data_IF_880553215690
#
_entry.id   IF_880553215690
#
_cell.length_a   1.000
_cell.length_b   1.000
_cell.length_c   1.000
_cell.angle_alpha   90.00
_cell.angle_beta   90.00
_cell.angle_gamma   90.00
#
_symmetry.space_group_name_H-M   'P 1'
#
loop_
_entity.id
_entity.type
_entity.pdbx_description
1 polymer ?
#
# COMPACT_ATOMS: atom_id res chain seq x y z
N UNK A 1 25.85 15.61 3.31
CA UNK A 1 25.04 15.10 2.19
C UNK A 1 25.02 13.74 2.17
N UNK A 2 24.03 13.12 1.87
CA UNK A 2 23.50 11.59 1.76
C UNK A 2 23.84 11.68 0.30
N UNK A 3 24.60 10.80 -0.52
CA UNK A 3 24.80 10.28 -1.73
C UNK A 3 24.15 9.61 -2.28
N UNK A 4 23.48 9.44 -3.29
CA UNK A 4 22.57 8.23 -4.22
C UNK A 4 21.45 7.78 -3.19
N UNK A 5 20.73 7.95 -2.38
CA UNK A 5 19.46 7.73 -1.86
C UNK A 5 18.77 6.95 -2.71
N UNK A 6 18.04 5.74 -2.88
CA UNK A 6 16.92 4.99 -3.62
C UNK A 6 15.88 5.86 -3.09
N UNK A 7 14.99 6.73 -3.51
CA UNK A 7 13.30 6.89 -3.25
C UNK A 7 12.49 6.47 -4.22
N UNK A 8 11.70 5.29 -3.33
CA UNK A 8 10.61 4.98 -4.37
C UNK A 8 9.47 5.47 -4.65
N UNK A 9 9.46 6.63 -4.36
CA UNK A 9 8.12 7.66 -4.33
C UNK A 9 8.42 8.94 -4.14
N UNK A 10 8.54 9.79 -4.73
CA UNK A 10 8.71 9.81 -6.57
C UNK A 10 9.95 9.28 -7.13
N UNK A 11 9.90 8.47 -7.77
CA UNK A 11 11.04 7.57 -7.77
C UNK A 11 12.16 7.89 -8.19
N UNK A 12 13.26 7.50 -8.03
CA UNK A 12 14.37 8.16 -8.48
C UNK A 12 15.96 7.80 -7.63
N UNK A 13 16.93 8.40 -7.76
CA UNK A 13 18.34 8.35 -6.81
C UNK A 13 18.37 9.72 -6.71
N UNK A 14 18.56 10.15 -5.56
CA UNK A 14 18.55 11.95 -4.71
C UNK A 14 20.15 11.93 -4.32
N UNK A 15 20.21 12.34 -4.61
CA UNK A 15 21.69 13.41 -2.88
C UNK A 15 20.71 14.12 -2.39
N UNK A 16 20.87 14.21 -0.82
CA UNK A 16 20.18 14.81 -0.39
C UNK A 16 21.30 15.49 0.75
N UNK A 17 21.00 16.55 1.07
CA UNK A 17 21.32 18.09 1.40
C UNK A 17 20.65 18.42 2.11
N UNK A 18 21.27 18.35 3.60
CA UNK A 18 20.18 19.05 4.97
C UNK A 18 20.84 20.50 4.95
N UNK A 19 20.39 21.25 4.99
CA UNK A 19 20.34 22.78 5.52
C UNK A 19 19.66 22.95 7.13
N UNK A 20 19.95 24.38 7.82
CA UNK A 20 19.11 24.36 9.17
C UNK A 20 17.72 24.19 8.90
N UNK A 21 16.97 24.76 7.84
CA UNK A 21 15.48 24.82 8.03
C UNK A 21 15.03 24.26 7.01
N UNK A 22 15.79 23.20 5.72
CA UNK A 22 14.56 23.07 4.70
C UNK A 22 15.86 21.68 4.16
N UNK A 23 15.63 20.89 3.60
CA UNK A 23 16.40 19.62 3.07
C UNK A 23 16.05 19.92 1.32
N UNK A 24 17.30 19.81 0.36
CA UNK A 24 17.27 20.00 -0.70
C UNK A 24 17.66 18.36 -1.24
N UNK A 25 16.57 17.27 -2.64
CA UNK A 25 16.18 16.26 -2.98
C UNK A 25 17.43 17.05 -4.40
N UNK A 26 18.35 16.46 -4.62
CA UNK A 26 18.53 16.67 -6.07
C UNK A 26 18.70 15.42 -6.83
N UNK A 27 18.14 15.46 -7.67
CA UNK A 27 18.19 14.04 -8.40
C UNK A 27 18.68 14.31 -10.15
N UNK A 28 19.12 13.36 -10.64
CA UNK A 28 19.40 13.26 -12.11
C UNK A 28 18.64 14.35 -13.21
N UNK A 29 16.96 14.60 -12.83
CA UNK A 29 15.83 15.34 -13.84
C UNK A 29 15.11 16.20 -12.55
N UNK A 30 15.23 15.88 -11.65
CA UNK A 30 14.23 16.73 -10.70
C UNK A 30 15.01 17.25 -9.49
N UNK A 31 15.10 18.22 -8.92
CA UNK A 31 15.35 18.82 -7.47
C UNK A 31 14.30 19.66 -6.90
N UNK A 32 14.14 19.08 -5.45
CA UNK A 32 12.69 19.56 -4.47
C UNK A 32 13.94 19.88 -3.55
N UNK A 33 13.01 21.28 -3.18
CA UNK A 33 13.21 22.00 -1.77
C UNK A 33 12.17 21.61 -0.97
N UNK A 34 12.21 21.33 0.23
CA UNK A 34 11.21 20.40 0.90
C UNK A 34 11.36 20.95 2.67
N UNK A 35 10.77 22.15 2.81
CA UNK A 35 11.25 22.51 4.95
C UNK A 35 10.74 21.65 5.67
N UNK A 36 11.22 21.46 6.51
CA UNK A 36 11.50 20.89 7.94
C UNK A 36 9.73 20.99 8.31
N UNK A 37 9.59 22.43 8.38
CA UNK A 37 8.03 22.57 8.35
C UNK A 37 6.84 22.14 7.65
N UNK A 38 6.93 21.61 6.95
CA UNK A 38 6.11 20.73 6.29
C UNK A 38 6.10 19.21 6.16
N UNK A 39 6.55 18.72 7.13
CA UNK A 39 6.39 17.44 7.32
C UNK A 39 5.63 17.08 8.48
N UNK A 40 4.87 16.37 8.47
CA UNK A 40 3.71 15.69 9.05
C UNK A 40 3.89 14.87 10.02
N UNK A 41 4.57 13.66 9.54
CA UNK A 41 5.02 12.49 9.93
C UNK A 41 5.72 11.77 9.19
N UNK A 42 6.38 11.33 10.08
CA UNK A 42 7.68 10.50 9.94
C UNK A 42 7.35 8.86 10.06
N UNK A 43 7.67 7.69 9.41
CA UNK A 43 7.64 6.17 9.67
C UNK A 43 8.69 5.40 9.22
N UNK A 44 8.96 4.50 10.10
CA UNK A 44 10.27 3.49 9.83
C UNK A 44 9.31 2.03 9.84
N UNK A 45 9.83 1.85 8.56
CA UNK A 45 8.58 0.33 8.23
C UNK A 45 9.65 -0.60 7.73
N UNK A 46 9.91 -1.52 8.54
CA UNK A 46 10.53 -3.04 7.80
C UNK A 46 9.79 -3.83 6.64
N UNK A 47 10.68 -3.63 5.72
CA UNK A 47 10.21 -5.07 4.41
C UNK A 47 9.89 -6.16 4.97
N UNK A 48 9.32 -6.77 4.47
CA UNK A 48 8.94 -8.42 4.66
C UNK A 48 10.10 -9.25 4.24
N UNK A 49 11.38 -8.68 3.67
CA UNK A 49 12.04 -9.16 2.56
C UNK A 49 13.65 -9.25 3.99
N UNK A 50 13.26 -8.82 4.99
CA UNK A 50 14.21 -8.92 6.00
C UNK A 50 15.60 -8.08 5.46
N UNK A 51 15.66 -7.52 4.60
CA UNK A 51 16.95 -6.86 4.00
C UNK A 51 16.88 -5.76 3.82
N UNK A 52 15.73 -4.32 3.69
CA UNK A 52 15.50 -3.28 3.77
C UNK A 52 14.35 -2.92 5.06
N UNK A 53 14.74 -1.70 4.85
CA UNK A 53 13.99 -0.74 5.42
C UNK A 53 13.10 0.52 4.77
N UNK A 54 12.15 0.89 4.92
CA UNK A 54 11.63 1.99 4.43
C UNK A 54 11.12 2.92 5.54
N UNK A 55 11.79 3.79 5.05
CA UNK A 55 11.77 5.56 5.99
C UNK A 55 10.66 6.45 4.90
N UNK A 56 9.47 6.55 5.41
CA UNK A 56 8.40 7.57 4.80
C UNK A 56 8.03 8.64 5.50
N UNK A 57 8.27 9.56 4.80
CA UNK A 57 8.10 11.08 5.03
C UNK A 57 6.96 11.40 4.29
N UNK A 58 5.89 11.73 5.49
CA UNK A 58 4.54 12.54 4.79
C UNK A 58 4.46 13.97 4.42
N UNK A 59 4.27 14.59 3.39
CA UNK A 59 4.26 16.10 3.48
C UNK A 59 2.83 16.56 2.83
N UNK A 60 2.89 17.83 4.08
CA UNK A 60 2.08 19.04 3.50
C UNK A 60 2.56 20.84 3.56
N UNK A 61 2.68 21.18 2.62
CA UNK A 61 2.26 20.55 0.86
C UNK A 61 2.87 19.66 0.37
N UNK A 62 2.33 18.76 -0.44
CA UNK A 62 2.74 17.63 -1.16
C UNK A 62 3.74 18.31 -2.27
N UNK A 63 5.13 17.25 -2.40
CA UNK A 63 5.92 17.81 -3.72
C UNK A 63 5.19 17.55 -5.10
N UNK A 64 5.46 18.56 -5.78
CA UNK A 64 5.04 18.52 -7.27
C UNK A 64 6.25 17.80 -7.96
N UNK A 65 5.79 16.88 -8.86
CA UNK A 65 6.85 16.66 -10.00
C UNK A 65 5.55 17.04 -11.51
N UNK A 66 5.07 17.61 -12.23
CA UNK A 66 5.11 18.14 -13.16
C UNK A 66 3.17 18.40 -12.45
N UNK A 67 2.44 17.45 -13.23
CA UNK A 67 1.03 17.49 -12.74
C UNK A 67 0.96 16.22 -11.63
N UNK A 68 1.48 15.53 -11.24
CA UNK A 68 1.56 14.75 -10.25
C UNK A 68 2.40 15.40 -8.94
N UNK A 69 1.12 15.17 -7.73
CA UNK A 69 1.10 15.38 -6.60
C UNK A 69 1.90 13.97 -5.16
N UNK A 70 2.90 14.45 -4.93
CA UNK A 70 3.52 13.66 -4.04
C UNK A 70 3.36 13.55 -2.75
N UNK A 71 2.14 13.15 -1.89
CA UNK A 71 1.99 13.68 -0.49
C UNK A 71 2.94 13.20 0.37
N UNK A 72 3.90 11.70 0.07
CA UNK A 72 5.07 10.96 0.25
C UNK A 72 5.95 10.83 -0.32
N UNK A 73 7.45 10.91 0.41
CA UNK A 73 8.44 10.63 0.33
C UNK A 73 8.43 8.77 0.67
N UNK A 74 9.27 8.29 -0.52
CA UNK A 74 9.28 6.74 0.30
C UNK A 74 10.50 6.38 -0.07
N UNK A 75 11.62 6.51 1.05
CA UNK A 75 12.80 6.31 0.85
C UNK A 75 13.42 4.69 1.18
N UNK A 76 14.28 3.69 0.53
CA UNK A 76 14.86 2.62 1.05
C UNK A 76 16.23 2.43 1.42
N UNK A 77 16.52 1.86 1.92
CA UNK A 77 17.29 1.45 2.52
C UNK A 77 17.69 0.22 3.09
N UNK A 78 19.26 -0.29 2.94
CA UNK A 78 19.49 -1.74 3.14
C UNK A 78 19.62 -1.93 4.89
N UNK A 79 19.06 -3.11 5.72
CA UNK A 79 19.43 -2.78 6.99
C UNK A 79 20.74 -2.90 7.55
N UNK A 80 21.65 -3.64 6.60
CA UNK A 80 22.79 -3.30 7.46
C UNK A 80 23.84 -2.88 6.67
N UNK A 81 23.48 -1.78 6.01
CA UNK A 81 24.04 -0.59 5.30
C UNK A 81 25.14 0.57 6.37
N UNK A 82 26.16 0.51 7.09
CA UNK A 82 26.66 1.19 7.24
C UNK A 82 26.94 2.36 6.57
N UNK A 83 27.40 3.51 7.25
CA UNK A 83 27.49 5.14 6.94
C UNK A 83 28.76 5.75 8.19
N UNK A 84 29.43 6.19 7.87
CA UNK A 84 30.28 7.44 8.36
C UNK A 84 29.84 8.54 8.01
N UNK A 85 29.07 9.01 9.41
CA UNK A 85 28.95 10.75 8.54
C UNK A 85 29.16 11.39 9.90
N UNK A 86 29.67 12.39 9.26
CA UNK A 86 30.59 13.96 10.26
C UNK A 86 29.35 14.79 9.75
N UNK A 87 28.57 15.72 10.57
CA UNK A 87 28.10 16.56 10.43
C UNK A 87 28.74 18.18 10.55
N UNK A 88 28.61 18.70 9.48
CA UNK A 88 28.73 20.43 9.71
C UNK A 88 28.74 21.14 10.56
N UNK A 89 28.75 21.02 11.96
CA UNK A 89 27.85 21.62 12.98
C UNK A 89 28.83 21.51 14.06
N UNK A 90 29.38 23.17 14.53
CA UNK A 90 30.10 23.01 15.86
C UNK A 90 29.13 22.27 17.00
N UNK A 91 30.03 21.73 18.14
CA UNK A 91 29.33 21.14 19.37
C UNK A 91 28.61 22.11 20.24
N UNK A 92 28.91 23.54 20.02
CA UNK A 92 28.15 24.79 21.07
C UNK A 92 26.23 24.63 20.48
N UNK A 93 26.59 24.35 18.77
CA UNK A 93 25.07 24.44 18.08
C UNK A 93 24.54 23.09 18.30
N UNK A 94 24.89 22.22 18.48
CA UNK A 94 24.71 20.82 19.14
C UNK A 94 24.12 20.68 20.18
N UNK A 95 24.28 21.97 21.40
CA UNK A 95 24.00 21.71 22.11
C UNK A 95 22.87 22.59 23.09
N UNK A 96 23.31 23.75 22.49
CA UNK A 96 22.13 24.91 22.34
C UNK A 96 21.01 24.76 21.76
N UNK A 97 21.09 24.62 20.28
CA UNK A 97 20.10 24.26 19.24
C UNK A 97 19.35 22.92 19.30
N UNK A 98 19.89 22.02 19.66
CA UNK A 98 19.34 20.16 19.31
C UNK A 98 19.42 19.53 20.51
N UNK A 99 19.65 20.51 21.73
CA UNK A 99 19.74 19.91 22.81
C UNK A 99 20.33 18.50 23.32
N UNK A 100 21.46 18.50 22.72
CA UNK A 100 21.97 17.26 22.72
C UNK A 100 21.55 15.98 21.76
N UNK A 101 20.66 16.28 20.89
CA UNK A 101 20.24 15.39 20.41
C UNK A 101 20.94 14.58 18.81
N UNK A 102 21.62 15.39 18.71
CA UNK A 102 22.52 15.28 17.52
C UNK A 102 24.46 15.10 17.75
N UNK A 103 24.54 13.95 17.44
CA UNK A 103 26.16 13.89 17.49
C UNK A 103 26.53 14.32 16.04
N UNK A 104 28.10 14.80 16.73
CA UNK A 104 29.24 15.32 15.50
C UNK A 104 29.52 14.55 14.27
N UNK A 105 29.78 13.43 14.94
CA UNK A 105 29.70 11.95 14.26
C UNK A 105 28.93 10.69 14.35
N UNK A 106 28.63 10.12 13.69
CA UNK A 106 28.10 8.73 13.56
C UNK A 106 29.00 7.54 12.86
N UNK A 107 28.90 6.67 13.40
CA UNK A 107 28.97 5.40 12.94
C UNK A 107 28.00 4.37 13.40
N UNK A 108 26.64 4.20 12.47
CA UNK A 108 25.78 3.76 12.58
C UNK A 108 25.21 3.21 11.21
N UNK A 109 24.10 2.06 11.05
CA UNK A 109 23.39 1.97 10.05
C UNK A 109 22.65 3.32 9.16
N UNK A 110 22.69 3.63 7.80
CA UNK A 110 22.42 4.63 7.23
C UNK A 110 20.90 4.83 7.47
N UNK A 111 19.92 3.83 7.73
CA UNK A 111 18.55 4.31 7.93
C UNK A 111 18.52 5.02 9.55
N UNK A 112 19.14 4.69 10.30
CA UNK A 112 19.13 5.20 11.64
C UNK A 112 19.75 6.61 11.80
N UNK A 113 20.92 6.48 10.66
CA UNK A 113 21.31 8.28 10.92
C UNK A 113 20.29 8.88 10.23
N UNK A 114 19.69 8.86 9.00
CA UNK A 114 18.71 9.50 8.26
C UNK A 114 17.88 9.56 9.03
N UNK A 115 17.07 8.60 9.45
CA UNK A 115 15.66 8.79 10.57
C UNK A 115 16.15 9.82 11.62
N UNK A 116 17.13 9.56 12.19
CA UNK A 116 17.51 10.57 13.60
C UNK A 116 17.38 12.14 13.22
N UNK A 117 18.34 12.37 11.85
CA UNK A 117 18.37 13.53 11.51
C UNK A 117 16.78 14.27 11.55
N UNK A 118 15.64 13.72 10.72
CA UNK A 118 14.68 14.17 9.98
C UNK A 118 14.04 14.41 11.30
N UNK A 119 14.22 13.58 12.28
CA UNK A 119 13.14 13.28 13.61
C UNK A 119 13.78 14.88 14.19
N UNK A 120 14.99 14.74 14.53
CA UNK A 120 15.73 16.34 15.23
C UNK A 120 15.31 17.59 14.26
N UNK A 121 15.69 17.10 13.19
CA UNK A 121 15.16 18.63 12.19
C UNK A 121 13.79 19.13 12.01
N UNK A 122 12.71 18.52 11.57
CA UNK A 122 11.53 18.40 11.69
C UNK A 122 10.52 17.94 12.74
N UNK A 123 11.42 18.58 13.93
CA UNK A 123 10.76 17.74 15.59
C UNK A 123 9.68 16.79 15.74
N UNK A 124 9.39 16.40 14.54
CA UNK A 124 7.98 15.01 14.04
C UNK A 124 8.66 13.65 15.21
N UNK A 125 7.96 12.95 15.62
CA UNK A 125 7.59 11.62 16.15
C UNK A 125 7.78 10.54 14.42
N UNK A 126 9.08 9.64 15.08
CA UNK A 126 8.82 8.41 14.31
C UNK A 126 8.04 7.53 14.25
N UNK A 127 7.32 6.80 13.41
CA UNK A 127 6.19 5.84 13.88
C UNK A 127 6.76 4.90 13.54
N UNK A 128 6.66 3.71 14.16
CA UNK A 128 7.25 2.15 13.85
C UNK A 128 5.85 1.21 14.06
N UNK A 129 5.72 0.27 13.59
CA UNK A 129 4.75 -0.89 13.65
C UNK A 129 4.91 -1.10 15.17
N UNK A 130 3.97 -1.32 15.54
CA UNK A 130 3.84 -2.22 17.33
C UNK A 130 2.88 -2.83 17.62
N UNK A 131 2.89 -3.90 18.17
CA UNK A 131 1.56 -4.36 18.94
C UNK A 131 0.89 -5.15 17.40
N UNK A 132 1.43 -5.16 16.06
CA UNK A 132 0.66 -5.80 15.04
C UNK A 132 1.73 -6.95 14.97
N UNK A 133 1.27 -8.60 14.55
CA UNK A 133 2.18 -9.10 13.96
C UNK A 133 1.29 -10.15 13.00
N UNK A 134 1.88 -10.38 12.03
CA UNK A 134 0.90 -11.79 10.86
C UNK A 134 1.88 -12.82 11.51
N UNK A 135 1.27 -13.70 10.61
CA UNK A 135 1.36 -15.67 10.89
C UNK A 135 2.70 -15.72 10.25
N UNK A 136 3.10 -15.12 10.01
CA UNK A 136 4.70 -15.06 9.17
C UNK A 136 5.61 -14.53 10.08
N UNK A 137 5.02 -13.52 11.39
CA UNK A 137 6.38 -12.84 11.86
C UNK A 137 6.32 -11.60 11.88
N UNK A 138 5.54 -11.50 10.91
CA UNK A 138 6.18 -9.71 9.97
C UNK A 138 5.27 -9.18 10.68
N UNK A 139 5.84 -7.56 10.40
CA UNK A 139 4.83 -6.47 10.94
C UNK A 139 3.89 -5.95 9.91
N UNK A 140 3.43 -6.73 8.71
CA UNK A 140 2.54 -5.88 7.64
C UNK A 140 1.91 -7.40 7.10
N UNK A 141 1.27 -7.00 6.17
CA UNK A 141 0.04 -7.60 5.13
C UNK A 141 0.04 -7.40 4.32
N UNK A 142 0.43 -8.60 3.02
CA UNK A 142 0.35 -8.45 1.56
C UNK A 142 -1.12 -8.12 1.25
N UNK A 143 -1.16 -7.42 0.73
CA UNK A 143 -2.73 -6.85 -0.18
C UNK A 143 -2.88 -6.07 -1.34
N UNK A 144 -3.68 -6.19 -2.02
CA UNK A 144 -3.89 -5.02 -3.25
C UNK A 144 -5.10 -3.71 -2.98
N UNK A 145 -4.81 -2.79 -3.68
CA UNK A 145 -5.72 -2.00 -3.46
C UNK A 145 -5.89 -1.44 -5.08
N UNK A 146 -6.61 -1.61 -5.83
CA UNK A 146 -7.48 -1.71 -7.26
C UNK A 146 -6.71 -2.81 -7.93
N UNK A 147 -5.63 -2.45 -8.43
CA UNK A 147 -4.16 -2.99 -9.72
C UNK A 147 -2.97 -3.23 -9.22
N UNK A 148 -3.12 -2.26 -7.94
CA UNK A 148 -1.31 -2.27 -7.37
C UNK A 148 -1.11 -3.54 -6.24
N UNK A 149 -0.10 -3.79 -6.35
CA UNK A 149 0.15 -4.36 -4.94
C UNK A 149 0.80 -3.58 -3.84
N UNK A 150 0.76 -4.35 -2.47
CA UNK A 150 1.16 -2.92 -1.49
C UNK A 150 1.43 -3.79 -0.56
N UNK A 151 1.68 -3.26 0.71
CA UNK A 151 2.00 -3.97 2.23
C UNK A 151 1.19 -2.91 2.99
N UNK A 152 0.29 -3.23 3.85
CA UNK A 152 -0.47 -2.84 4.62
C UNK A 152 0.02 -2.31 6.34
N UNK A 153 0.44 -1.61 6.74
CA UNK A 153 1.09 -2.12 8.26
C UNK A 153 0.09 -0.73 9.29
N UNK A 154 -0.22 -1.95 10.04
CA UNK A 154 -1.70 -1.40 11.27
C UNK A 154 -0.48 -0.86 12.51
N UNK A 155 -0.36 0.33 12.27
CA UNK A 155 0.54 0.92 13.77
C UNK A 155 -0.37 1.47 14.79
N UNK A 156 -0.29 1.82 15.90
CA UNK A 156 -0.89 2.24 16.50
C UNK A 156 -1.71 3.06 16.77
N UNK A 157 -1.74 4.23 15.76
CA UNK A 157 -3.02 5.22 15.54
C UNK A 157 -3.74 5.49 14.14
N UNK A 158 -2.53 4.31 13.48
CA UNK A 158 -3.27 4.90 11.81
C UNK A 158 -3.22 3.47 10.90
N UNK A 159 -3.46 2.99 10.28
CA UNK A 159 -2.83 2.34 8.92
C UNK A 159 -2.54 2.63 7.61
N UNK A 160 -1.12 2.19 7.66
CA UNK A 160 -0.26 3.17 6.23
C UNK A 160 -0.27 1.84 5.55
N UNK A 161 -0.69 1.67 4.00
CA UNK A 161 -0.67 0.69 3.01
C UNK A 161 0.59 1.61 2.16
N UNK A 162 1.75 0.83 1.68
CA UNK A 162 2.92 1.29 0.96
C UNK A 162 2.81 0.50 -0.11
N UNK A 163 3.03 0.95 -1.19
CA UNK A 163 2.82 0.50 -2.48
C UNK A 163 3.44 2.38 -3.74
N UNK A 164 3.48 2.13 -5.17
CA UNK A 164 3.59 3.22 -5.43
C UNK A 164 2.91 4.86 -4.84
N UNK A 165 2.20 4.56 -4.47
CA UNK A 165 1.25 5.94 -3.97
C UNK A 165 0.78 5.24 -2.64
N UNK A 166 1.56 5.78 -1.31
CA UNK A 166 1.07 5.51 -0.18
C UNK A 166 0.30 5.69 0.29
N UNK A 167 -0.99 5.39 1.06
CA UNK A 167 -2.38 5.51 1.77
C UNK A 167 -2.05 5.65 3.18
N UNK A 168 -2.55 6.51 3.82
CA UNK A 168 -2.71 6.97 4.85
C UNK A 168 -3.64 6.82 5.80
N UNK A 169 -3.96 5.97 6.59
CA UNK A 169 -5.82 6.46 7.09
C UNK A 169 -5.52 6.18 8.63
N UNK A 170 -6.04 7.53 9.34
CA UNK A 170 -6.12 7.66 10.65
C UNK A 170 -6.94 7.02 11.26
N UNK A 171 -7.08 6.27 12.38
CA UNK A 171 -8.44 5.24 13.17
C UNK A 171 -9.36 6.51 13.37
N UNK A 172 -8.38 7.72 13.88
CA UNK A 172 -9.76 8.76 14.20
C UNK A 172 -10.80 8.68 13.36
N UNK A 173 -10.12 9.01 12.15
CA UNK A 173 -10.78 9.44 10.78
C UNK A 173 -12.06 8.00 10.26
N UNK A 174 -12.35 6.87 10.86
CA UNK A 174 -12.28 5.88 10.95
C UNK A 174 -13.84 5.20 11.60
N UNK A 175 -14.51 4.67 10.46
CA UNK A 175 -16.02 4.55 11.25
C UNK A 175 -16.02 3.54 11.66
N UNK A 176 -15.32 2.20 10.81
CA UNK A 176 -15.60 1.00 11.13
C UNK A 176 -14.70 0.30 9.80
N UNK A 177 -14.26 -1.19 10.60
CA UNK A 177 -13.72 -1.85 9.56
C UNK A 177 -14.33 -3.11 9.09
N UNK A 178 -14.64 -3.48 7.95
CA UNK A 178 -15.67 -4.21 7.26
C UNK A 178 -14.82 -5.70 7.03
N UNK A 179 -14.91 -6.94 7.33
CA UNK A 179 -13.62 -7.98 6.54
C UNK A 179 -15.01 -8.73 6.01
N UNK A 180 -15.22 -8.58 4.47
CA UNK A 180 -15.53 -9.48 3.38
C UNK A 180 -15.09 -10.57 2.74
N UNK A 181 -15.76 -11.98 2.39
CA UNK A 181 -15.49 -13.02 1.84
C UNK A 181 -15.12 -13.72 2.86
N UNK A 182 -15.35 -13.50 4.17
CA UNK A 182 -14.79 -14.68 5.83
C UNK A 182 -15.42 -15.72 5.97
N UNK A 183 -16.93 -15.71 5.67
CA UNK A 183 -17.70 -16.79 6.24
C UNK A 183 -18.98 -17.67 4.86
N UNK A 184 -19.66 -18.88 5.60
CA UNK A 184 -20.87 -18.44 4.18
C UNK A 184 -19.91 -20.09 3.36
N UNK A 185 -20.66 -19.85 2.54
CA UNK A 185 -20.35 -20.68 1.07
C UNK A 185 -19.32 -20.66 0.50
N UNK A 186 -18.58 -18.92 1.05
CA UNK A 186 -16.94 -19.10 0.85
C UNK A 186 -16.39 -18.88 1.67
N UNK A 187 -16.44 -19.72 2.89
CA UNK A 187 -15.21 -19.96 3.87
C UNK A 187 -14.06 -20.92 3.32
N UNK A 188 -14.34 -21.39 2.04
CA UNK A 188 -13.24 -21.98 1.24
C UNK A 188 -11.89 -21.25 0.60
N UNK A 189 -12.26 -19.77 0.51
CA UNK A 189 -11.77 -18.88 -0.35
C UNK A 189 -10.19 -18.61 0.33
N UNK A 190 -9.15 -18.62 -0.15
CA UNK A 190 -7.76 -18.59 0.63
C UNK A 190 -7.65 -16.78 0.53
N UNK A 191 -8.78 -16.36 0.80
CA UNK A 191 -8.22 -14.73 0.73
C UNK A 191 -9.40 -13.99 1.25
N UNK A 192 -9.39 -12.91 1.92
CA UNK A 192 -10.25 -12.18 2.12
C UNK A 192 -9.77 -10.63 1.69
N UNK A 193 -11.47 -9.74 1.67
CA UNK A 193 -10.76 -8.07 1.81
C UNK A 193 -11.12 -7.34 3.02
N UNK A 194 -10.62 -6.20 2.96
CA UNK A 194 -10.90 -5.71 4.24
C UNK A 194 -10.95 -4.01 4.07
N UNK A 195 -12.00 -3.85 3.97
CA UNK A 195 -12.93 -2.38 3.76
C UNK A 195 -12.94 -1.39 4.74
N UNK A 196 -12.46 -0.50 4.75
CA UNK A 196 -12.16 0.50 5.31
C UNK A 196 -13.11 1.68 5.42
N UNK A 197 -14.05 1.92 5.96
CA UNK A 197 -15.45 2.98 6.10
C UNK A 197 -14.92 3.83 6.75
N UNK A 198 -14.39 5.14 6.72
CA UNK A 198 -14.66 6.00 6.61
C UNK A 198 -15.63 7.32 7.10
N UNK A 199 -15.70 8.06 8.37
CA UNK A 199 -16.50 9.31 9.01
C UNK A 199 -16.62 9.84 8.00
N UNK A 200 -15.69 10.78 6.78
CA UNK A 200 -15.75 11.21 5.93
C UNK A 200 -14.89 11.04 4.89
N UNK A 201 -15.35 11.09 3.49
CA UNK A 201 -14.65 11.01 2.24
C UNK A 201 -14.64 9.17 2.02
N UNK A 202 -13.90 9.02 0.84
CA UNK A 202 -14.07 7.84 0.45
C UNK A 202 -13.33 6.49 1.03
N UNK A 203 -14.24 5.60 1.29
CA UNK A 203 -13.86 4.20 1.47
C UNK A 203 -12.76 3.64 0.88
N UNK A 204 -11.69 2.93 1.98
CA UNK A 204 -10.53 2.17 1.28
C UNK A 204 -10.56 0.60 0.88
N UNK A 205 -10.38 -0.56 0.23
CA UNK A 205 -10.97 -1.99 0.24
C UNK A 205 -9.50 -2.07 -0.09
N UNK A 206 -8.87 -2.73 0.74
CA UNK A 206 -7.57 -3.77 0.79
C UNK A 206 -8.02 -5.27 0.47
N UNK A 207 -7.59 -5.47 -0.67
CA UNK A 207 -7.87 -6.77 -0.94
C UNK A 207 -7.23 -7.95 -1.33
N UNK A 208 -7.60 -9.24 -1.35
CA UNK A 208 -6.37 -10.38 -1.56
C UNK A 208 -5.54 -10.44 -0.41
N UNK A 209 -6.21 -10.10 1.11
CA UNK A 209 -4.94 -10.79 2.31
C UNK A 209 -5.21 -12.22 2.14
N UNK A 210 -4.11 -12.58 2.67
CA UNK A 210 -4.14 -13.95 3.16
C UNK A 210 -5.29 -14.56 4.07
N UNK A 211 -5.71 -15.42 4.37
CA UNK A 211 -7.19 -15.70 5.20
C UNK A 211 -6.43 -15.94 6.79
N UNK A 212 -5.25 -16.70 6.82
CA UNK A 212 -4.22 -17.05 8.18
C UNK A 212 -4.11 -15.61 8.71
N UNK A 213 -4.43 -14.49 7.86
CA UNK A 213 -4.12 -13.32 8.32
C UNK A 213 -5.00 -12.45 9.48
N UNK A 214 -6.54 -13.04 9.01
CA UNK A 214 -7.70 -12.90 9.52
C UNK A 214 -7.76 -12.59 10.99
N UNK A 215 -7.46 -13.35 11.95
CA UNK A 215 -7.12 -13.18 13.28
C UNK A 215 -6.29 -12.71 13.88
N UNK A 216 -4.84 -12.24 13.42
CA UNK A 216 -3.93 -11.56 13.78
C UNK A 216 -4.49 -9.80 13.67
N UNK A 217 -5.48 -9.42 12.08
CA UNK A 217 -6.02 -8.41 12.17
C UNK A 217 -7.14 -8.28 12.97
N UNK A 218 -8.01 -9.24 13.10
CA UNK A 218 -9.37 -8.93 14.23
C UNK A 218 -8.45 -8.80 15.68
N UNK A 219 -7.87 -9.63 16.07
CA UNK A 219 -7.69 -9.14 17.56
C UNK A 219 -6.66 -8.04 17.32
N UNK A 220 -5.87 -7.04 16.37
CA UNK A 220 -5.27 -6.56 16.90
C UNK A 220 -6.16 -5.08 16.64
N UNK A 221 -7.21 -4.72 15.94
CA UNK A 221 -8.49 -3.88 15.74
C UNK A 221 -9.29 -3.69 17.10
N UNK A 222 -9.64 -4.99 17.31
CA UNK A 222 -9.82 -5.41 18.85
C UNK A 222 -9.29 -4.91 20.07
N UNK A 223 -7.98 -5.21 20.44
CA UNK A 223 -6.96 -4.31 21.58
C UNK A 223 -7.61 -3.01 20.96
N UNK A 224 -7.39 -2.47 20.37
CA UNK A 224 -7.54 -1.13 20.32
C UNK A 224 -8.61 -0.52 20.33
N UNK A 225 -9.79 -1.19 20.58
CA UNK A 225 -11.36 -1.02 20.61
C UNK A 225 -11.93 -0.45 19.51
N UNK A 226 -11.47 -0.63 17.90
CA UNK A 226 -11.75 -0.24 16.72
C UNK A 226 -13.16 -0.91 16.56
N UNK A 227 -14.12 -0.61 15.84
CA UNK A 227 -15.26 -1.00 15.30
C UNK A 227 -14.85 -2.07 14.01
N UNK A 228 -15.47 -3.67 13.92
CA UNK A 228 -15.09 -4.30 13.47
C UNK A 228 -16.63 -5.18 12.97
N UNK A 229 -16.50 -5.14 11.41
CA UNK A 229 -18.20 -5.86 11.14
C UNK A 229 -17.45 -6.86 10.24
N UNK A 230 -18.22 -8.61 10.26
CA UNK A 230 -18.42 -9.06 9.63
C UNK A 230 -19.67 -8.93 8.41
N UNK A 231 -19.22 -9.24 7.07
CA UNK A 231 -20.55 -8.80 5.80
C UNK A 231 -21.33 -10.15 6.56
N UNK A 232 -21.01 -11.71 6.42
CA UNK A 232 -21.98 -12.58 6.63
C UNK A 232 -22.83 -12.72 7.89
N UNK A 233 -22.11 -12.01 9.08
CA UNK A 233 -22.76 -12.52 10.47
C UNK A 233 -23.77 -11.00 10.71
N UNK A 234 -23.94 -10.16 10.17
CA UNK A 234 -25.13 -9.29 9.61
C UNK A 234 -26.70 -9.49 8.79
N UNK A 235 -25.94 -10.20 7.59
CA UNK A 235 -27.17 -11.05 6.77
C UNK A 235 -27.91 -12.48 7.66
N UNK A 236 -27.16 -12.80 8.38
CA UNK A 236 -27.80 -13.77 9.77
C UNK A 236 -28.56 -13.49 10.27
N UNK A 237 -27.93 -12.57 11.26
CA UNK A 237 -28.66 -12.03 11.76
C UNK A 237 -30.19 -11.42 11.22
N UNK A 238 -29.81 -10.66 9.98
CA UNK A 238 -31.22 -9.80 10.01
C UNK A 238 -32.29 -11.17 9.12
N UNK A 239 -32.10 -12.13 8.74
CA UNK A 239 -32.33 -13.27 8.34
C UNK A 239 -33.24 -14.27 9.44
N UNK A 240 -32.36 -13.92 10.88
CA UNK A 240 -32.93 -14.33 12.04
C UNK A 240 -34.15 -13.73 12.35
N UNK A 241 -33.83 -12.35 12.54
CA UNK A 241 -34.72 -11.44 13.23
C UNK A 241 -35.96 -11.17 12.39
N UNK A 242 -35.96 -11.97 10.44
CA UNK A 242 -37.34 -11.53 10.07
C UNK A 242 -37.99 -12.87 10.39
N UNK A 243 -37.14 -14.40 10.35
CA UNK A 243 -37.47 -15.30 11.00
C UNK A 243 -38.22 -15.50 12.22
N UNK A 244 -37.61 -14.70 13.48
CA UNK A 244 -38.73 -14.65 14.36
C UNK A 244 -39.32 -13.80 15.10
N UNK A 245 -39.74 -13.06 13.51
CA UNK A 245 -40.71 -11.46 13.80
C UNK A 245 -41.96 -12.30 12.80
N UNK A 246 -41.69 -13.79 12.49
CA UNK A 246 -42.84 -14.54 11.11
C UNK A 246 -42.96 -15.41 12.18
N UNK A 247 -42.68 -15.79 12.96
CA UNK A 247 -43.03 -16.73 14.42
C UNK A 247 -43.62 -16.55 15.18
N UNK A 248 -43.65 -15.44 15.40
CA UNK A 248 -43.93 -14.66 16.67
C UNK A 248 -45.72 -14.48 16.84
N UNK A 249 -46.62 -14.11 15.82
CA UNK A 249 -47.52 -14.27 15.82
C UNK A 249 -48.82 -15.98 15.76
N UNK A 250 -48.78 -16.63 15.87
CA UNK A 250 -49.83 -17.51 16.34
C UNK A 250 -49.89 -18.84 17.11
N UNK A 251 -50.27 -18.24 18.94
CA UNK A 251 -50.34 -19.27 19.51
C UNK A 251 -51.70 -18.43 20.62
N UNK A 252 -53.06 -19.12 19.71
CA UNK A 252 -54.49 -18.79 20.67
C UNK A 252 -55.21 -19.51 20.38
N UNK A 253 -55.51 -21.09 19.98
CA UNK A 253 -56.94 -21.44 20.02
C UNK A 253 -57.29 -22.62 19.08
N UNK A 254 -57.43 -23.99 20.36
CA UNK A 254 -58.85 -24.97 20.09
C UNK A 254 -58.42 -26.35 19.02
N UNK A 255 -58.42 -26.69 20.06
CA UNK A 255 -59.18 -28.31 20.24
C UNK A 255 -58.94 -29.44 19.25
N UNK A 256 -58.51 -30.95 19.04
CA UNK A 256 -59.42 -31.69 18.75
C UNK A 256 -60.39 -32.04 18.10
N UNK A 257 -59.81 -33.44 16.79
CA UNK A 257 -60.26 -33.68 15.87
C UNK A 257 -59.86 -34.86 15.18
N UNK A 258 -60.01 -35.73 15.56
CA UNK A 258 -59.76 -37.20 15.46
C UNK A 258 -60.39 -37.73 13.83
N UNK A 259 -59.34 -38.45 13.26
CA UNK A 259 -59.17 -39.64 12.22
C UNK A 259 -59.44 -38.44 10.74
N UNK A 260 -58.78 -39.56 9.68
CA UNK A 260 -58.95 -40.05 8.42
C UNK A 260 -57.68 -40.31 7.82
N UNK A 261 -57.61 -41.65 7.44
CA UNK A 261 -56.73 -42.70 6.67
C UNK A 261 -56.92 -42.40 5.05
N UNK A 262 -56.20 -42.27 4.35
CA UNK A 262 -56.03 -42.69 2.94
C UNK A 262 -54.93 -42.58 2.38
N UNK A 263 -53.81 -42.50 1.98
CA UNK A 263 -54.07 -44.33 0.81
C UNK A 263 -53.95 -43.47 -0.56
N UNK A 264 -53.02 -43.83 -1.63
CA UNK A 264 -52.76 -43.91 -2.65
C UNK A 264 -52.04 -42.76 -3.74
N UNK A 265 -51.06 -43.00 -4.48
CA UNK A 265 -50.63 -43.20 -5.59
C UNK A 265 -49.81 -42.20 -6.24
N UNK A 266 -48.81 -42.49 -6.60
CA UNK A 266 -48.19 -42.01 -7.73
C UNK A 266 -48.68 -41.35 -8.76
N UNK A 267 -47.29 -40.78 -8.85
CA UNK A 267 -47.28 -40.16 -10.42
C UNK A 267 -45.74 -39.63 -10.29
N UNK A 268 -45.04 -40.42 -11.55
CA UNK A 268 -44.17 -40.27 -12.19
C UNK A 268 -44.43 -39.67 -13.24
N UNK A 269 -43.03 -38.13 -13.07
CA UNK A 269 -43.04 -37.26 -14.23
C UNK A 269 -41.53 -37.22 -14.19
N UNK A 270 -41.15 -38.21 -15.33
CA UNK A 270 -39.25 -37.99 -16.02
C UNK A 270 -39.68 -37.11 -17.06
N UNK A 271 -38.92 -35.81 -16.53
CA UNK A 271 -38.74 -34.91 -18.33
C UNK A 271 -37.45 -34.71 -18.22
N UNK A 272 -37.56 -35.18 -19.19
CA UNK A 272 -35.61 -35.26 -20.13
C UNK A 272 -34.97 -34.68 -20.25
N UNK A 273 -33.88 -34.53 -20.25
CA UNK A 273 -32.58 -33.78 -20.79
C UNK A 273 -32.62 -33.48 -21.67
N UNK A 274 -32.32 -32.15 -22.77
CA UNK A 274 -32.14 -31.68 -24.01
C UNK A 274 -30.99 -31.18 -23.61
N UNK A 275 -29.90 -32.35 -24.87
CA UNK A 275 -28.67 -32.09 -24.84
C UNK A 275 -28.39 -30.97 -25.52
N UNK A 276 -27.59 -30.10 -25.04
CA UNK A 276 -27.35 -28.90 -25.94
C UNK A 276 -25.32 -29.36 -26.35
N UNK A 277 -25.68 -29.33 -27.54
CA UNK A 277 -24.34 -29.36 -28.54
C UNK A 277 -24.00 -28.59 -28.87
N UNK A 278 -22.50 -28.68 -28.60
CA UNK A 278 -22.03 -26.86 -29.34
C UNK A 278 -21.11 -27.14 -30.72
N UNK A 279 -21.39 -26.24 -31.66
CA UNK A 279 -21.26 -26.77 -32.46
C UNK A 279 -19.53 -26.13 -32.82
N UNK A 280 -18.77 -26.96 -33.24
CA UNK A 280 -17.16 -26.11 -33.32
C UNK A 280 -17.15 -25.71 -34.63
N UNK A 281 -16.88 -24.41 -35.07
CA UNK A 281 -16.34 -23.66 -36.64
C UNK A 281 -15.07 -23.74 -36.36
N UNK A 282 -14.52 -24.53 -37.25
CA UNK A 282 -13.07 -24.61 -37.16
C UNK A 282 -12.91 -23.81 -38.77
N UNK A 283 -12.41 -23.06 -38.93
CA UNK A 283 -11.83 -22.02 -39.92
C UNK A 283 -10.03 -21.68 -39.65
N UNK A 284 -9.28 -22.83 -40.22
CA UNK A 284 -8.11 -22.89 -40.57
C UNK A 284 -7.69 -21.44 -41.42
N UNK A 285 -6.52 -20.72 -41.24
CA UNK A 285 -5.64 -20.00 -42.03
C UNK A 285 -4.59 -19.49 -41.79
N UNK A 286 -3.51 -20.26 -42.43
CA UNK A 286 -1.69 -20.50 -41.76
C UNK A 286 -1.55 -20.11 -43.31
N UNK A 287 -0.30 -19.72 -43.76
CA UNK A 287 0.26 -18.88 -44.05
C UNK A 287 0.75 -18.25 -45.20
N UNK A 288 1.62 -17.30 -45.05
CA UNK A 288 2.34 -16.86 -45.96
C UNK A 288 3.95 -16.61 -45.22
N UNK A 289 4.78 -16.85 -45.28
CA UNK A 289 6.48 -16.37 -45.05
C UNK A 289 6.58 -15.46 -46.03
N UNK A 290 7.52 -14.07 -46.39
CA UNK A 290 8.08 -13.63 -47.57
C UNK A 290 9.34 -13.32 -46.55
N UNK A 291 10.33 -13.79 -46.73
CA UNK A 291 11.76 -13.63 -46.80
C UNK A 291 11.94 -12.34 -47.65
N UNK A 292 13.12 -11.93 -47.92
CA UNK A 292 14.28 -11.54 -48.26
C UNK A 292 15.59 -10.35 -48.29
N UNK A 293 16.20 -10.50 -47.47
CA UNK A 293 17.63 -11.44 -47.64
C UNK A 293 18.13 -9.71 -48.87
N UNK A 294 19.22 -9.40 -48.16
CA UNK A 294 20.14 -8.21 -49.24
C UNK A 294 20.30 -7.00 -48.96
N UNK A 295 21.45 -6.39 -48.61
CA UNK A 295 22.84 -6.51 -48.87
C UNK A 295 23.51 -4.92 -48.22
N UNK A 296 24.52 -5.29 -48.05
CA UNK A 296 26.27 -4.35 -47.78
C UNK A 296 26.20 -3.29 -47.95
N UNK A 297 26.29 -2.29 -47.44
CA UNK A 297 27.38 -1.02 -48.02
C UNK A 297 27.83 -0.50 -47.30
N UNK A 298 29.31 -0.74 -47.33
CA UNK A 298 30.67 -0.07 -46.75
C UNK A 298 30.48 1.31 -47.40
N UNK A 299 30.72 2.25 -47.25
CA UNK A 299 31.87 3.34 -47.79
C UNK A 299 32.48 4.24 -46.59
N UNK A 300 33.61 3.94 -46.25
CA UNK A 300 34.47 5.12 -45.17
C UNK A 300 35.00 6.35 -46.56
N UNK A 301 34.93 7.45 -45.73
CA UNK A 301 35.88 8.66 -46.03
C UNK A 301 35.39 9.75 -45.99
N UNK A 302 36.70 10.06 -44.77
CA UNK A 302 37.42 11.75 -44.95
C UNK A 302 36.98 12.69 -44.33
N UNK A 303 37.19 13.04 -43.27
CA UNK A 303 37.80 14.88 -43.18
C UNK A 303 37.72 15.68 -43.98
N UNK A 304 37.25 16.93 -43.11
CA UNK A 304 37.96 18.12 -43.11
C UNK A 304 37.39 19.22 -42.21
N UNK A 305 38.09 20.13 -42.30
CA UNK A 305 37.87 20.92 -40.82
C UNK A 305 36.88 22.16 -41.33
N UNK A 306 36.37 23.33 -40.82
CA UNK A 306 36.11 24.73 -40.77
C UNK A 306 35.92 25.04 -39.68
N UNK A 307 36.59 26.21 -38.94
CA UNK A 307 36.27 27.11 -37.93
C UNK A 307 36.32 28.15 -39.06
N UNK A 308 34.19 29.40 -38.27
CA UNK A 308 34.29 30.33 -38.50
C UNK A 308 34.90 31.19 -37.07
N UNK A 309 35.75 32.45 -37.36
CA UNK A 309 36.25 33.61 -37.09
C UNK A 309 35.05 34.38 -35.99
N UNK A 310 35.67 34.95 -35.15
CA UNK A 310 34.81 36.29 -34.50
C UNK A 310 34.17 37.49 -35.30
N UNK A 311 33.13 37.81 -35.25
CA UNK A 311 32.84 39.04 -35.87
C UNK A 311 32.87 40.46 -34.57
N UNK A 312 33.20 41.06 -34.83
CA UNK A 312 33.66 42.24 -33.74
C UNK A 312 32.27 43.55 -33.68
N UNK A 313 31.99 44.26 -32.88
CA UNK A 313 30.83 44.65 -33.11
C UNK A 313 31.56 46.55 -33.69
N UNK A 314 30.32 47.20 -34.16
CA UNK A 314 29.72 48.35 -34.98
C UNK A 314 29.20 49.63 -34.04
N UNK A 315 29.47 50.01 -33.24
CA UNK A 315 28.93 51.39 -32.44
C UNK A 315 27.61 51.78 -32.31
#
# INVERSE_FOLDING_TARGET
MLKEVLILTPRGRYDIDLFPTFLRLRGKTYDYKILYSSITQLFLLPKPDDIHVLFIVALDPPVRQGQTRYPFLVLQFPREEEMDAELNLDEETIQTKYEGKLKKRYEEPTFRIVTNLFRVFSQQKVHVPTGFTNSTGQESVRCNVKANDGMLYPLNKSLIWVSKQPILISYHDVHQFVFSRVGGAIASAKTFDLRVELQHGTDHTFQSISREELDSLNNFFAERKLRVKNELTDEAMGVGAAVDELLGEDDENVTSGKRGRGDDEDDDDEEEDEDFEAESEDDGGSPSEASSDDEDGDAVVSEEDEKPKPKKPRT
#
